data_IF_048879765347
#
_entry.id   IF_048879765347
#
_cell.length_a   1.000
_cell.length_b   1.000
_cell.length_c   1.000
_cell.angle_alpha   90.00
_cell.angle_beta   90.00
_cell.angle_gamma   90.00
#
_symmetry.space_group_name_H-M   'P 1'
#
loop_
_entity.id
_entity.type
_entity.pdbx_description
1 polymer ?
#
# COMPACT_ATOMS: atom_id res chain seq x y z
N UNK A 1 -19.01 13.13 0.93
CA UNK A 1 -17.65 12.68 0.24
C UNK A 1 -17.96 11.19 1.58
N UNK A 2 -16.95 10.03 0.17
CA UNK A 2 -16.73 9.19 0.05
C UNK A 2 -16.30 8.43 0.78
N UNK A 3 -15.04 8.82 1.61
CA UNK A 3 -14.45 8.44 3.24
C UNK A 3 -15.05 9.19 4.20
N UNK A 4 -15.73 8.30 5.32
CA UNK A 4 -16.21 8.75 6.24
C UNK A 4 -14.73 8.85 7.82
N UNK A 5 -15.27 9.02 8.63
CA UNK A 5 -14.27 9.14 9.87
C UNK A 5 -13.77 7.70 9.91
N UNK A 6 -14.90 6.60 9.57
CA UNK A 6 -14.09 5.21 9.86
C UNK A 6 -13.06 4.78 8.94
N UNK A 7 -12.94 5.15 7.74
CA UNK A 7 -11.90 4.93 6.50
C UNK A 7 -10.90 5.61 6.41
N UNK A 8 -11.03 6.61 7.05
CA UNK A 8 -10.23 7.87 7.88
C UNK A 8 -8.91 6.71 8.24
N UNK A 9 -9.58 6.48 9.51
CA UNK A 9 -8.93 5.73 10.96
C UNK A 9 -8.53 4.40 10.56
N UNK A 10 -8.73 3.66 9.44
CA UNK A 10 -8.17 2.54 9.12
C UNK A 10 -6.99 2.71 8.25
N UNK A 11 -7.33 3.61 7.35
CA UNK A 11 -6.30 4.14 6.85
C UNK A 11 -4.92 4.77 7.55
N UNK A 12 -5.02 5.35 8.26
CA UNK A 12 -3.97 6.13 8.99
C UNK A 12 -3.56 5.20 10.28
N UNK A 13 -4.33 3.38 10.95
CA UNK A 13 -4.47 2.83 11.91
C UNK A 13 -3.37 1.58 10.78
N UNK A 14 -3.45 1.04 9.10
CA UNK A 14 -2.90 0.53 9.06
C UNK A 14 -1.31 0.88 8.01
N UNK A 15 -1.23 2.00 7.91
CA UNK A 15 -0.20 2.77 7.36
C UNK A 15 0.98 2.91 8.44
N UNK A 16 0.42 3.25 9.51
CA UNK A 16 1.57 3.20 11.39
C UNK A 16 1.30 1.67 11.39
N UNK A 17 0.76 0.90 11.34
CA UNK A 17 1.40 -0.72 10.96
C UNK A 17 2.31 -0.84 10.73
N UNK A 18 2.16 -0.38 8.77
CA UNK A 18 3.23 -1.00 8.03
C UNK A 18 3.99 -0.42 8.20
N UNK A 19 4.59 1.08 8.71
CA UNK A 19 5.90 1.36 9.05
C UNK A 19 6.35 0.99 10.30
N UNK A 20 5.86 0.86 11.18
CA UNK A 20 6.36 0.00 12.33
C UNK A 20 7.25 -1.59 12.11
N UNK A 21 6.35 -2.25 11.23
CA UNK A 21 6.85 -3.55 10.62
C UNK A 21 7.57 -3.32 9.91
N UNK A 22 7.83 -2.37 8.96
CA UNK A 22 9.37 -2.61 8.03
C UNK A 22 10.62 -1.99 9.17
N UNK A 23 10.61 -0.98 10.27
CA UNK A 23 10.91 -0.55 11.05
C UNK A 23 11.82 -1.87 12.11
N UNK A 24 10.90 -2.77 12.42
CA UNK A 24 11.32 -4.18 12.58
C UNK A 24 12.23 -5.07 11.90
N UNK A 25 11.69 -5.03 10.42
CA UNK A 25 12.63 -6.22 9.60
C UNK A 25 13.58 -5.49 8.83
N UNK A 26 13.90 -4.12 9.03
CA UNK A 26 15.22 -3.41 9.22
C UNK A 26 16.30 -3.65 10.34
N UNK A 27 15.76 -4.08 11.44
CA UNK A 27 16.33 -4.01 12.47
C UNK A 27 17.06 -6.06 13.12
N UNK A 28 15.93 -6.91 12.21
CA UNK A 28 16.05 -8.30 11.90
C UNK A 28 16.00 -8.96 10.69
N UNK A 29 16.56 -8.49 9.82
CA UNK A 29 16.40 -9.22 8.19
C UNK A 29 15.83 -10.61 8.35
N UNK A 30 15.59 -11.61 9.15
CA UNK A 30 15.41 -12.53 9.08
C UNK A 30 13.59 -12.36 9.30
N UNK A 31 13.40 -11.43 10.00
CA UNK A 31 11.53 -10.91 10.10
C UNK A 31 11.22 -10.47 8.71
N UNK A 32 11.04 -11.45 7.39
CA UNK A 32 10.54 -11.33 6.50
C UNK A 32 9.06 -11.56 6.57
N UNK A 33 8.32 -12.15 7.35
CA UNK A 33 7.33 -12.25 7.21
C UNK A 33 6.64 -10.74 7.50
N UNK A 34 7.43 -9.86 8.45
CA UNK A 34 6.81 -8.29 8.64
C UNK A 34 6.70 -7.95 7.46
N UNK A 35 7.78 -8.14 6.14
CA UNK A 35 7.61 -7.24 5.41
C UNK A 35 6.37 -7.01 4.26
N UNK A 36 5.97 -8.53 4.11
CA UNK A 36 4.61 -8.61 2.87
C UNK A 36 3.52 -8.35 4.00
N UNK A 37 3.43 -8.58 5.49
CA UNK A 37 2.61 -8.02 6.30
C UNK A 37 2.47 -6.34 5.99
N UNK A 38 3.35 -5.58 5.98
CA UNK A 38 3.75 -4.70 5.74
C UNK A 38 3.29 -3.82 4.56
N UNK A 39 3.56 -4.86 3.44
CA UNK A 39 3.29 -4.13 2.34
C UNK A 39 2.08 -4.14 1.84
N UNK A 40 1.06 -5.22 2.22
CA UNK A 40 -0.53 -5.91 2.30
C UNK A 40 -1.02 -4.74 2.93
N UNK A 41 -0.71 -3.99 4.53
CA UNK A 41 -1.09 -3.27 5.17
C UNK A 41 -1.02 -1.60 4.83
N UNK A 42 -0.18 -1.47 3.75
CA UNK A 42 0.01 0.20 3.26
C UNK A 42 -0.82 0.02 2.11
N UNK A 43 -0.89 -1.31 1.07
CA UNK A 43 -2.07 -1.30 0.26
C UNK A 43 -3.54 -0.74 0.52
N UNK A 44 -3.60 -1.54 1.70
CA UNK A 44 -4.97 -1.73 2.53
C UNK A 44 -5.53 0.26 2.70
N UNK A 45 -3.78 0.49 3.31
CA UNK A 45 -3.89 1.89 3.90
C UNK A 45 -4.60 2.71 2.68
N UNK A 46 -3.68 2.34 1.71
CA UNK A 46 -4.08 3.82 0.12
C UNK A 46 -5.38 3.03 0.28
N UNK A 47 -6.46 1.74 0.25
CA UNK A 47 -7.61 1.19 -0.33
C UNK A 47 -8.61 2.24 0.37
N UNK A 48 -8.54 2.21 1.80
CA UNK A 48 -9.15 2.99 2.71
C UNK A 48 -9.37 4.28 2.40
N UNK A 49 -8.15 4.71 2.18
CA UNK A 49 -8.09 6.38 1.78
C UNK A 49 -8.93 6.63 0.83
N UNK A 50 -9.12 5.75 -0.12
CA UNK A 50 -9.74 6.25 -1.29
C UNK A 50 -11.26 5.97 -1.38
N UNK A 51 -11.49 4.70 -0.75
CA UNK A 51 -12.98 4.73 -0.01
C UNK A 51 -13.44 2.78 0.43
N UNK A 52 -13.96 2.15 0.12
CA UNK A 52 -14.61 1.05 0.35
C UNK A 52 -13.15 -0.33 -0.64
N UNK A 53 -12.54 -0.73 0.50
CA UNK A 53 -11.50 -1.57 0.02
C UNK A 53 -11.83 -2.35 -1.21
N UNK A 54 -13.12 -3.50 -0.72
CA UNK A 54 -13.45 -4.27 -1.59
C UNK A 54 -13.62 -3.74 -2.89
N UNK A 55 -14.40 -2.54 -2.87
CA UNK A 55 -14.83 -1.93 -4.54
C UNK A 55 -13.28 -1.51 -5.30
N UNK A 56 -12.51 -1.08 -4.73
CA UNK A 56 -11.29 -0.26 -5.07
C UNK A 56 -10.55 -1.84 -5.49
N UNK A 57 -10.05 -3.05 -4.95
CA UNK A 57 -9.78 -3.77 -5.41
C UNK A 57 -10.55 -4.45 -6.42
N UNK A 58 -11.52 -4.40 -6.16
CA UNK A 58 -12.22 -4.93 -7.52
C UNK A 58 -11.85 -3.99 -8.62
N UNK A 59 -12.06 -2.84 -8.70
CA UNK A 59 -11.42 -1.94 -9.77
C UNK A 59 -10.06 -2.14 -10.13
N UNK A 60 -9.14 -2.51 -9.17
CA UNK A 60 -7.78 -2.77 -10.02
C UNK A 60 -7.27 -3.91 -10.72
N UNK A 61 -8.10 -5.02 -9.90
CA UNK A 61 -7.84 -6.81 -10.37
C UNK A 61 -8.66 -6.77 -12.07
N UNK A 62 -9.78 -6.05 -11.91
CA UNK A 62 -10.35 -5.81 -13.38
C UNK A 62 -9.07 -5.18 -14.39
N UNK A 63 -8.52 -4.06 -13.93
CA UNK A 63 -7.61 -3.50 -14.60
C UNK A 63 -6.55 -4.29 -14.84
N UNK A 64 -6.32 -5.75 -13.91
CA UNK A 64 -4.74 -5.90 -13.98
C UNK A 64 -5.13 -7.20 -15.30
N UNK A 65 -6.64 -7.65 -14.92
CA UNK A 65 -7.20 -8.94 -15.81
C UNK A 65 -7.18 -8.51 -17.59
N UNK A 66 -7.49 -6.89 -17.41
CA UNK A 66 -7.56 -6.53 -18.84
C UNK A 66 -6.28 -6.25 -19.39
N UNK A 67 -5.33 -6.25 -19.02
CA UNK A 67 -3.55 -6.32 -19.33
C UNK A 67 -2.95 -4.72 -19.62
N UNK A 68 -4.49 -3.81 -19.83
CA UNK A 68 -4.26 -2.19 -20.67
C UNK A 68 -3.92 -1.55 -19.48
N UNK A 69 -2.66 -0.63 -19.44
CA UNK A 69 -2.23 0.57 -18.17
C UNK A 69 -3.73 1.37 -18.36
N UNK A 70 -3.99 1.90 -17.42
CA UNK A 70 -5.22 2.91 -17.31
C UNK A 70 -4.34 4.29 -17.34
N UNK A 71 -5.08 5.24 -18.53
CA UNK A 71 -4.87 7.08 -18.12
C UNK A 71 -5.03 7.87 -16.87
N UNK A 72 -5.87 7.02 -15.89
CA UNK A 72 -6.08 8.00 -14.83
C UNK A 72 -4.93 7.88 -13.84
N UNK A 73 -4.30 8.66 -12.95
CA UNK A 73 -2.95 8.74 -12.37
C UNK A 73 -3.46 7.56 -11.17
N UNK A 74 -4.52 7.81 -10.41
CA UNK A 74 -4.71 7.27 -9.53
C UNK A 74 -4.68 5.83 -9.43
N UNK A 75 -5.55 5.42 -10.40
CA UNK A 75 -5.78 4.11 -10.85
C UNK A 75 -4.05 3.52 -11.28
N UNK A 76 -3.71 4.14 -12.49
CA UNK A 76 -2.30 3.86 -12.70
C UNK A 76 -1.22 3.63 -11.40
N UNK A 77 -1.42 4.30 -10.34
CA UNK A 77 -0.65 4.11 -9.17
C UNK A 77 -1.17 2.99 -8.54
N UNK A 78 -2.19 2.67 -8.23
CA UNK A 78 -2.82 1.79 -7.30
C UNK A 78 -2.51 0.06 -8.40
N UNK A 79 -2.38 -0.13 -10.00
CA UNK A 79 -1.91 -0.88 -10.36
C UNK A 79 -0.26 -1.40 -9.85
N UNK A 80 0.08 -0.62 -10.80
CA UNK A 80 2.07 -0.59 -10.18
C UNK A 80 2.14 -0.76 -8.64
N UNK A 81 1.52 -0.46 -7.56
CA UNK A 81 1.59 -0.81 -6.42
C UNK A 81 1.38 -2.33 -6.00
N UNK A 82 0.25 -2.61 -6.91
CA UNK A 82 -0.29 -3.89 -7.14
C UNK A 82 0.76 -4.86 -7.47
N UNK A 83 1.27 -4.13 -8.35
CA UNK A 83 2.39 -5.31 -9.69
C UNK A 83 3.59 -5.36 -8.53
N UNK A 84 3.87 -4.30 -8.07
CA UNK A 84 5.64 -4.23 -7.37
C UNK A 84 5.48 -5.57 -6.30
N UNK A 85 4.45 -5.89 -5.19
CA UNK A 85 3.65 -6.22 -4.12
C UNK A 85 4.07 -7.49 -4.62
N UNK A 86 3.32 -7.76 -5.52
CA UNK A 86 3.26 -9.61 -5.88
C UNK A 86 4.26 -10.11 -7.26
N UNK A 87 5.71 -8.59 -7.03
CA UNK A 87 7.11 -9.14 -7.70
C UNK A 87 7.59 -9.27 -6.65
N UNK A 88 7.71 -8.75 -5.33
CA UNK A 88 8.29 -8.55 -4.37
C UNK A 88 7.98 -9.83 -3.66
N UNK A 89 6.65 -10.12 -3.19
CA UNK A 89 5.95 -11.70 -2.88
C UNK A 89 6.53 -12.64 -3.61
N UNK A 90 6.77 -12.70 -4.63
CA UNK A 90 7.35 -13.84 -5.99
C UNK A 90 9.11 -13.64 -5.54
N UNK A 91 9.59 -12.86 -5.54
CA UNK A 91 10.69 -12.51 -5.54
C UNK A 91 11.72 -12.60 -3.89
N UNK A 92 11.31 -12.47 -2.99
CA UNK A 92 11.79 -12.53 -1.52
C UNK A 92 11.67 -14.11 -0.60
N UNK A 93 12.38 -14.64 -0.48
CA UNK A 93 12.67 -16.37 -0.18
C UNK A 93 13.75 -16.13 1.13
N UNK A 94 13.44 -16.22 2.21
CA UNK A 94 14.31 -16.49 3.40
C UNK A 94 15.27 -15.48 3.90
N UNK A 95 15.65 -14.03 3.20
CA UNK A 95 16.29 -14.00 3.36
C UNK A 95 16.17 -12.40 2.53
N UNK A 96 16.27 -10.92 3.11
CA UNK A 96 15.61 -9.85 2.78
C UNK A 96 16.90 -9.03 2.44
N UNK A 97 17.30 -8.95 0.96
CA UNK A 97 18.43 -8.01 0.77
C UNK A 97 18.20 -6.54 0.98
N UNK A 98 19.20 -5.86 1.10
CA UNK A 98 19.16 -4.39 1.20
C UNK A 98 17.92 -3.66 -0.29
N UNK A 99 18.97 -4.51 -1.50
CA UNK A 99 17.30 -3.87 -2.73
C UNK A 99 16.24 -3.79 -2.19
N UNK A 100 15.43 -4.98 -2.04
CA UNK A 100 13.98 -5.32 -1.66
C UNK A 100 13.53 -4.37 -0.30
N UNK A 101 14.30 -4.53 0.47
CA UNK A 101 14.12 -3.36 1.80
C UNK A 101 14.12 -1.73 0.82
N UNK A 102 14.63 -1.46 0.20
CA UNK A 102 14.98 -0.11 -0.11
C UNK A 102 13.25 -0.05 -1.11
N UNK A 103 13.30 -1.28 -1.95
CA UNK A 103 11.70 -1.39 -2.75
C UNK A 103 10.37 -0.75 -2.07
N UNK A 104 10.63 -2.01 -0.70
CA UNK A 104 9.34 -2.09 0.44
C UNK A 104 9.87 -0.57 0.89
N UNK A 105 10.34 0.19 1.28
CA UNK A 105 10.24 1.53 2.03
C UNK A 105 9.94 2.08 1.35
N UNK A 106 10.20 2.28 -0.41
CA UNK A 106 9.46 3.40 -1.25
C UNK A 106 7.89 3.04 -1.27
N UNK A 107 7.26 2.09 -1.64
CA UNK A 107 6.15 1.64 -2.09
C UNK A 107 5.53 2.40 -0.40
N UNK A 108 5.96 2.12 0.91
CA UNK A 108 4.89 2.70 2.02
C UNK A 108 5.27 4.13 1.89
N UNK A 109 6.66 4.77 1.68
CA UNK A 109 6.54 6.05 1.62
C UNK A 109 5.92 6.89 0.44
N UNK A 110 5.76 6.40 -0.25
CA UNK A 110 4.65 6.39 -1.51
C UNK A 110 2.85 6.73 -0.82
N UNK A 111 2.48 5.61 -0.37
CA UNK A 111 1.18 5.31 0.34
C UNK A 111 0.98 6.29 1.61
N UNK A 112 2.32 6.64 2.13
CA UNK A 112 2.39 7.80 2.72
C UNK A 112 2.20 9.06 2.53
N UNK A 113 2.64 9.46 1.67
CA UNK A 113 2.34 10.91 0.70
C UNK A 113 1.11 10.85 0.06
N UNK A 114 0.38 9.65 -0.74
CA UNK A 114 -0.95 9.89 -1.32
C UNK A 114 -1.82 9.75 0.33
N UNK A 115 -1.88 9.10 1.15
CA UNK A 115 -2.68 9.30 2.15
C UNK A 115 -2.58 10.05 2.81
N UNK A 116 -1.33 10.93 3.41
CA UNK A 116 -1.28 12.44 3.80
C UNK A 116 -2.31 13.37 2.76
N UNK A 117 -2.00 13.57 1.85
CA UNK A 117 -2.25 14.16 0.34
C UNK A 117 -4.11 14.58 0.51
N UNK A 118 -4.45 12.56 0.56
CA UNK A 118 -6.00 12.91 0.43
C UNK A 118 -6.94 13.49 1.96
N UNK A 119 -6.04 12.79 2.75
CA UNK A 119 -6.55 13.14 4.33
C UNK A 119 -6.54 14.86 4.74
N UNK A 120 -5.46 15.52 4.03
CA UNK A 120 -5.26 16.71 3.68
C UNK A 120 -6.62 17.97 3.33
N UNK A 121 -6.78 17.27 2.29
CA UNK A 121 -7.91 17.83 0.69
C UNK A 121 -9.46 17.04 1.39
N UNK A 122 -9.77 16.25 2.49
CA UNK A 122 -11.07 16.06 2.92
C UNK A 122 -11.26 16.89 4.01
N UNK A 123 -11.87 18.59 4.02
CA UNK A 123 -12.38 19.68 4.82
C UNK A 123 -12.88 18.82 5.77
N UNK A 124 -12.59 18.61 7.34
CA UNK A 124 -13.70 18.81 8.21
C UNK A 124 -14.85 19.57 7.63
N UNK A 125 -15.96 19.31 8.12
CA UNK A 125 -17.25 20.01 7.87
C UNK A 125 -17.48 20.28 9.27
#
# INVERSE_FOLDING_TARGET
MLVDVYQKGWALRYLREAIEEIKIARRDGRAFNLIFDALKKAEMAVYYSLGEPLFIEGIVNEVLERGVMPNNPILKYLVEMKKSISILESTLHEHVGNKSLREVDEIVSRASVLINLIISLCVED
#
